data_IF_891058853739
#
_entry.id   IF_891058853739
#
_cell.length_a   1.000
_cell.length_b   1.000
_cell.length_c   1.000
_cell.angle_alpha   90.00
_cell.angle_beta   90.00
_cell.angle_gamma   90.00
#
_symmetry.space_group_name_H-M   'P 1'
#
loop_
_entity.id
_entity.type
_entity.pdbx_description
1 polymer ?
#
# COMPACT_ATOMS: atom_id res chain seq x y z
N UNK A 1 6.46 -19.06 -23.43
CA UNK A 1 5.98 -17.54 -24.77
C UNK A 1 6.10 -17.95 -25.48
N UNK A 2 5.37 -16.97 -25.85
CA UNK A 2 5.37 -16.50 -27.50
C UNK A 2 6.46 -15.60 -28.22
N UNK A 3 5.59 -16.10 -29.74
CA UNK A 3 6.47 -14.40 -30.37
C UNK A 3 5.89 -12.99 -29.88
N UNK A 4 6.74 -12.30 -29.92
CA UNK A 4 6.27 -10.70 -29.88
C UNK A 4 5.42 -10.11 -31.05
N UNK A 5 4.41 -9.71 -30.40
CA UNK A 5 3.49 -8.69 -32.19
C UNK A 5 4.26 -8.12 -32.74
N UNK A 6 4.14 -7.89 -33.87
CA UNK A 6 5.20 -7.13 -34.80
C UNK A 6 4.72 -5.38 -34.05
N UNK A 7 3.38 -4.97 -33.70
CA UNK A 7 2.96 -3.70 -33.43
C UNK A 7 3.31 -3.69 -32.02
N UNK A 8 4.20 -4.13 -31.43
CA UNK A 8 4.52 -4.38 -30.01
C UNK A 8 6.44 -4.04 -29.68
N UNK A 9 6.71 -3.17 -29.26
CA UNK A 9 7.67 -2.66 -28.82
C UNK A 9 7.78 -3.63 -27.44
N UNK A 10 8.39 -4.65 -27.33
CA UNK A 10 8.14 -5.42 -25.92
C UNK A 10 9.51 -5.39 -25.39
N UNK A 11 10.39 -4.46 -25.49
CA UNK A 11 11.32 -4.24 -25.28
C UNK A 11 11.12 -3.28 -24.23
N UNK A 12 10.80 -1.78 -25.20
CA UNK A 12 10.61 -0.62 -24.20
C UNK A 12 9.26 -0.98 -23.38
N UNK A 13 8.24 -1.68 -23.45
CA UNK A 13 7.35 -2.25 -22.94
C UNK A 13 7.58 -2.78 -21.90
N UNK A 14 9.02 -3.69 -21.42
CA UNK A 14 9.63 -4.23 -20.11
C UNK A 14 9.85 -2.87 -18.94
N UNK A 15 10.54 -2.10 -19.97
CA UNK A 15 11.17 -0.96 -19.25
C UNK A 15 12.45 -1.56 -18.43
N UNK A 16 12.74 -0.72 -16.95
CA UNK A 16 13.47 -1.44 -15.85
C UNK A 16 13.30 -2.92 -15.84
N UNK A 17 11.94 -3.45 -16.01
CA UNK A 17 12.13 -4.50 -15.09
C UNK A 17 12.83 -5.32 -15.75
N UNK A 18 13.24 -7.10 -15.14
CA UNK A 18 13.86 -7.53 -15.60
C UNK A 18 13.43 -8.60 -16.76
N UNK A 19 14.02 -8.61 -17.81
CA UNK A 19 13.56 -9.27 -19.10
C UNK A 19 13.19 -10.54 -18.66
N UNK A 20 11.53 -10.94 -19.34
CA UNK A 20 10.71 -12.15 -19.51
C UNK A 20 10.32 -12.61 -20.94
N UNK A 21 10.18 -13.60 -21.22
CA UNK A 21 10.17 -14.17 -22.63
C UNK A 21 8.42 -13.53 -22.57
N UNK A 22 8.09 -12.95 -23.90
CA UNK A 22 7.16 -12.57 -23.83
C UNK A 22 5.71 -13.48 -23.92
N UNK A 23 4.21 -13.38 -23.26
CA UNK A 23 3.52 -14.22 -23.23
C UNK A 23 2.57 -12.85 -23.11
N UNK A 24 1.37 -12.87 -23.63
CA UNK A 24 -0.09 -12.25 -23.96
C UNK A 24 -0.81 -11.79 -22.51
N UNK A 25 -0.68 -12.49 -21.66
CA UNK A 25 -0.83 -12.59 -20.24
C UNK A 25 -0.36 -11.80 -19.09
N UNK A 26 1.07 -11.16 -19.70
CA UNK A 26 2.32 -10.43 -18.82
C UNK A 26 1.89 -8.99 -19.25
N UNK A 27 1.36 -8.69 -20.57
CA UNK A 27 1.17 -7.13 -20.92
C UNK A 27 -0.34 -6.44 -20.50
N UNK A 28 -1.17 -6.57 -21.23
CA UNK A 28 -2.59 -5.88 -21.04
C UNK A 28 -3.22 -6.52 -20.47
N UNK A 29 -3.72 -5.78 -18.84
CA UNK A 29 -4.34 -6.17 -17.45
C UNK A 29 -3.68 -6.62 -16.53
N UNK A 30 -2.95 -7.43 -17.17
CA UNK A 30 -2.90 -9.04 -16.78
C UNK A 30 -1.50 -8.96 -16.02
N UNK A 31 -0.64 -8.02 -16.49
CA UNK A 31 0.91 -7.30 -15.86
C UNK A 31 0.63 -7.33 -14.22
N UNK A 32 0.00 -7.14 -13.77
CA UNK A 32 -1.04 -6.58 -12.74
C UNK A 32 -0.25 -7.59 -11.28
N UNK A 33 -0.71 -8.87 -11.92
CA UNK A 33 -0.33 -9.82 -11.24
C UNK A 33 1.06 -10.70 -10.76
N UNK A 34 1.93 -9.67 -11.70
CA UNK A 34 3.47 -10.18 -11.48
C UNK A 34 4.56 -9.28 -10.89
N UNK A 35 5.12 -9.74 -9.82
CA UNK A 35 5.82 -9.46 -8.83
C UNK A 35 7.24 -8.02 -9.29
N UNK A 36 7.60 -8.32 -10.74
CA UNK A 36 8.25 -7.50 -11.51
C UNK A 36 7.56 -6.05 -12.17
N UNK A 37 6.33 -6.17 -11.56
CA UNK A 37 5.26 -4.91 -12.29
C UNK A 37 4.63 -4.25 -11.35
N UNK A 38 3.72 -4.48 -11.19
CA UNK A 38 2.52 -3.99 -9.81
C UNK A 38 2.94 -4.47 -8.56
N UNK A 39 3.05 -6.29 -8.51
CA UNK A 39 2.97 -7.06 -7.42
C UNK A 39 1.41 -7.28 -6.87
N UNK A 40 0.54 -7.42 -8.25
CA UNK A 40 -0.54 -8.04 -7.71
C UNK A 40 -2.06 -7.00 -7.09
N UNK A 41 -2.50 -7.38 -6.45
CA UNK A 41 -3.95 -6.44 -5.96
C UNK A 41 -3.38 -5.03 -5.33
N UNK A 42 -2.65 -5.71 -4.56
CA UNK A 42 -2.25 -4.95 -3.29
C UNK A 42 -1.18 -3.92 -4.30
N UNK A 43 -0.73 -3.99 -5.06
CA UNK A 43 0.33 -2.98 -5.81
C UNK A 43 -1.04 -2.07 -6.40
N UNK A 44 -2.07 -2.95 -7.10
CA UNK A 44 -2.66 -2.24 -7.94
C UNK A 44 -3.90 -1.03 -6.84
N UNK A 45 -4.19 -1.81 -6.32
CA UNK A 45 -5.14 -1.26 -5.11
C UNK A 45 -5.23 -1.08 -3.60
N UNK A 46 -3.74 -0.92 -3.49
CA UNK A 46 -3.62 -0.86 -1.99
C UNK A 46 -4.02 1.04 -1.16
N UNK A 47 -3.17 1.50 -2.29
CA UNK A 47 -2.86 3.07 -1.71
C UNK A 47 -4.45 3.65 -2.14
N UNK A 48 -5.38 2.92 -2.87
CA UNK A 48 -6.94 3.61 -2.68
C UNK A 48 -7.95 3.29 -1.20
N UNK A 49 -6.96 2.07 -0.72
CA UNK A 49 -7.63 1.68 0.80
C UNK A 49 -6.93 2.31 1.86
N UNK A 50 -5.39 1.96 1.90
CA UNK A 50 -4.11 2.54 3.18
C UNK A 50 -4.21 3.90 3.18
N UNK A 51 -4.08 4.73 2.06
CA UNK A 51 -3.81 6.44 2.30
C UNK A 51 -4.96 6.90 3.10
N UNK A 52 -6.37 6.71 2.86
CA UNK A 52 -7.59 7.18 3.50
C UNK A 52 -7.46 6.72 4.66
N UNK A 53 -7.23 5.37 5.07
CA UNK A 53 -7.04 4.87 6.41
C UNK A 53 -5.71 5.55 7.57
N UNK A 54 -4.72 5.73 6.97
CA UNK A 54 -3.28 6.55 7.44
C UNK A 54 -3.85 7.78 7.95
N UNK A 55 -4.64 8.65 7.35
CA UNK A 55 -5.11 9.78 6.97
C UNK A 55 -6.37 9.95 8.60
N UNK A 56 -6.84 9.31 8.39
CA UNK A 56 -8.11 9.28 9.76
C UNK A 56 -7.31 8.78 10.75
N UNK A 57 -6.91 7.72 11.10
CA UNK A 57 -5.72 7.74 11.98
C UNK A 57 -5.13 8.59 12.81
N UNK A 58 -4.25 9.69 11.90
CA UNK A 58 -3.45 10.70 11.86
C UNK A 58 -1.89 10.26 11.81
N UNK A 59 -1.64 8.88 11.08
CA UNK A 59 -1.02 8.57 10.92
C UNK A 59 0.07 8.89 9.53
N UNK A 60 -0.04 9.94 9.05
CA UNK A 60 1.15 10.47 7.68
C UNK A 60 2.10 10.86 7.74
N UNK A 61 2.54 10.57 8.87
CA UNK A 61 3.89 11.11 8.98
C UNK A 61 4.69 9.75 10.04
N UNK A 62 4.30 8.78 9.95
CA UNK A 62 5.05 7.62 10.65
C UNK A 62 4.67 6.31 10.28
N UNK A 63 5.52 5.37 10.19
CA UNK A 63 5.11 4.18 9.40
C UNK A 63 4.88 2.83 10.47
N UNK A 64 4.07 1.73 10.14
CA UNK A 64 4.15 0.00 10.61
C UNK A 64 5.43 0.15 11.01
N UNK A 65 5.50 -0.50 12.59
CA UNK A 65 7.10 -0.74 13.06
C UNK A 65 6.77 -2.24 13.32
N UNK A 66 6.02 -3.48 12.59
CA UNK A 66 5.79 -4.41 12.45
C UNK A 66 4.64 -4.75 11.30
N UNK A 67 4.95 -5.80 11.14
CA UNK A 67 4.27 -5.86 9.23
C UNK A 67 4.18 -7.63 9.28
N UNK A 68 3.46 -7.87 9.33
CA UNK A 68 2.86 -9.26 9.44
C UNK A 68 1.87 -9.52 8.00
N UNK A 69 1.85 -10.99 7.49
CA UNK A 69 1.04 -11.57 6.41
C UNK A 69 0.72 -12.82 6.36
N UNK A 70 -0.26 -12.98 6.51
CA UNK A 70 -0.69 -14.67 6.72
C UNK A 70 -1.13 -15.26 5.04
N UNK A 71 0.07 -16.17 4.65
CA UNK A 71 -0.35 -16.47 3.07
C UNK A 71 0.24 -18.03 2.95
N UNK A 72 0.23 -18.59 1.77
CA UNK A 72 0.85 -19.59 1.86
C UNK A 72 2.14 -18.74 0.93
N UNK A 73 3.00 -20.33 1.22
CA UNK A 73 4.49 -19.41 -0.32
C UNK A 73 4.17 -19.20 -1.14
N UNK A 74 4.19 -17.87 -1.33
CA UNK A 74 4.01 -17.04 -2.74
C UNK A 74 5.00 -17.33 -4.15
N UNK A 75 4.61 -17.65 -5.26
CA UNK A 75 5.29 -18.11 -6.40
C UNK A 75 6.49 -16.88 -6.48
N UNK A 76 7.01 -17.27 -7.38
CA UNK A 76 8.53 -16.55 -7.50
C UNK A 76 8.57 -15.33 -8.13
N UNK A 77 7.31 -15.75 -9.41
CA UNK A 77 7.08 -14.51 -10.39
C UNK A 77 5.49 -14.25 -10.27
N UNK A 78 4.75 -14.51 -10.12
CA UNK A 78 3.31 -14.22 -9.81
C UNK A 78 2.78 -13.90 -7.89
N UNK A 79 2.24 -12.86 -8.15
CA UNK A 79 1.54 -13.13 -6.73
C UNK A 79 -0.06 -13.89 -6.29
N UNK A 80 0.52 -14.72 -5.37
CA UNK A 80 -0.83 -15.46 -5.54
C UNK A 80 -1.69 -15.19 -3.96
N UNK A 81 -2.81 -15.67 -3.79
CA UNK A 81 -3.87 -15.56 -2.97
C UNK A 81 -3.38 -15.03 -1.64
N UNK A 82 -3.65 -14.29 -0.94
CA UNK A 82 -3.07 -14.13 0.77
C UNK A 82 -4.26 -13.70 1.43
N UNK A 83 -4.50 -14.09 2.81
CA UNK A 83 -5.66 -14.34 3.60
C UNK A 83 -5.54 -12.68 4.32
N UNK A 84 -4.74 -12.28 5.27
CA UNK A 84 -4.62 -11.23 5.88
C UNK A 84 -3.13 -10.44 5.92
N UNK A 85 -2.94 -8.98 5.72
CA UNK A 85 -1.98 -8.60 6.51
C UNK A 85 -1.91 -7.61 7.53
N UNK A 86 -0.98 -7.19 8.18
CA UNK A 86 -1.52 -6.60 9.63
C UNK A 86 -0.54 -5.69 9.72
N UNK A 87 -0.61 -4.16 9.53
CA UNK A 87 0.45 -3.68 9.98
C UNK A 87 0.20 -2.64 11.36
N UNK A 88 1.10 -3.22 12.43
CA UNK A 88 0.66 -2.49 13.18
C UNK A 88 1.91 -1.07 14.00
N UNK A 89 1.31 -0.17 14.31
CA UNK A 89 2.56 1.56 14.67
C UNK A 89 2.70 1.00 16.38
N UNK A 90 3.62 1.75 16.35
CA UNK A 90 4.51 1.97 17.47
C UNK A 90 3.92 2.20 19.02
N UNK A 91 2.23 2.91 18.72
CA UNK A 91 1.56 3.28 20.05
C UNK A 91 0.39 1.80 19.89
N UNK A 92 0.86 0.78 19.23
CA UNK A 92 -0.21 -0.69 19.30
C UNK A 92 -1.33 0.00 18.42
N UNK A 93 -1.99 0.95 17.80
CA UNK A 93 -2.67 1.29 16.69
C UNK A 93 -2.14 0.14 15.32
N UNK A 94 -3.38 -0.65 14.71
CA UNK A 94 -2.88 -1.11 13.60
C UNK A 94 -4.10 -1.53 12.69
N UNK A 95 -3.27 -1.47 11.45
CA UNK A 95 -4.43 -1.70 9.81
C UNK A 95 -4.33 -3.25 9.56
N UNK A 96 -5.25 -3.76 9.70
CA UNK A 96 -5.71 -4.65 9.11
C UNK A 96 -6.35 -4.99 7.93
N UNK A 97 -5.79 -5.57 6.67
CA UNK A 97 -5.94 -5.54 5.03
C UNK A 97 -6.47 -6.90 5.15
N UNK A 98 -7.81 -7.13 4.80
CA UNK A 98 -8.36 -8.44 4.12
C UNK A 98 -8.52 -9.21 3.13
N UNK A 99 -7.59 -9.72 2.83
CA UNK A 99 -7.03 -10.55 1.64
C UNK A 99 -8.59 -11.38 1.20
N UNK A 100 -9.22 -11.68 1.86
CA UNK A 100 -9.86 -12.74 1.56
C UNK A 100 -11.28 -12.27 1.39
N UNK A 101 -11.37 -11.16 1.85
CA UNK A 101 -13.16 -10.25 2.02
C UNK A 101 -14.18 -11.08 2.60
N UNK A 102 -13.44 -11.63 3.84
CA UNK A 102 -14.56 -12.33 4.88
C UNK A 102 -15.38 -11.40 5.63
N UNK A 103 -14.38 -10.25 6.25
CA UNK A 103 -14.62 -9.54 7.24
C UNK A 103 -15.84 -8.72 6.97
N UNK A 104 -16.42 -8.90 6.41
CA UNK A 104 -17.73 -8.09 5.45
C UNK A 104 -18.53 -7.34 6.96
N UNK A 105 -18.69 -7.58 7.95
CA UNK A 105 -19.16 -6.71 9.54
C UNK A 105 -18.42 -6.25 10.29
N UNK A 106 -17.15 -6.48 9.88
CA UNK A 106 -16.24 -6.15 11.03
C UNK A 106 -16.02 -4.65 10.70
N UNK A 107 -16.10 -3.62 12.03
CA UNK A 107 -16.03 -2.21 12.08
C UNK A 107 -14.89 -1.74 11.18
N UNK A 108 -14.75 -0.92 10.64
CA UNK A 108 -14.00 -0.06 9.74
C UNK A 108 -12.95 0.59 10.46
N UNK A 109 -13.13 1.39 12.12
CA UNK A 109 -12.51 1.46 13.13
C UNK A 109 -13.01 1.26 14.36
N UNK A 110 -11.73 0.78 15.37
CA UNK A 110 -12.49 -0.26 16.54
C UNK A 110 -11.25 0.54 17.39
N UNK A 111 -11.88 0.87 18.73
CA UNK A 111 -10.75 1.41 19.74
C UNK A 111 -11.54 1.38 21.11
N UNK A 112 -11.03 1.85 22.13
CA UNK A 112 -11.20 1.76 23.85
C UNK A 112 -12.92 2.23 24.03
N UNK A 113 -13.34 3.26 23.08
CA UNK A 113 -14.44 3.97 23.31
C UNK A 113 -15.27 3.78 22.54
N UNK A 114 -15.29 2.55 21.41
CA UNK A 114 -16.13 2.15 20.77
C UNK A 114 -15.91 2.47 19.13
N UNK A 115 -16.70 1.81 18.21
CA UNK A 115 -16.49 1.40 17.01
C UNK A 115 -17.60 2.41 15.78
N UNK A 116 -16.74 2.31 14.86
CA UNK A 116 -17.75 2.98 13.65
C UNK A 116 -17.76 1.70 12.52
N UNK A 117 -18.87 1.60 12.14
CA UNK A 117 -18.64 0.68 10.68
C UNK A 117 -19.27 1.43 9.50
N UNK A 118 -19.90 0.51 8.35
CA UNK A 118 -20.20 0.84 7.02
C UNK A 118 -21.20 1.43 6.97
N UNK A 119 -21.41 3.10 6.69
CA UNK A 119 -22.70 3.50 6.56
C UNK A 119 -22.82 4.52 7.92
N UNK A 120 -21.53 4.81 8.35
CA UNK A 120 -21.51 6.25 9.64
C UNK A 120 -22.18 5.37 10.74
N UNK A 121 -22.61 3.79 10.57
CA UNK A 121 -22.78 3.96 12.52
C UNK A 121 -22.13 2.83 13.17
N UNK A 122 -22.89 3.37 14.11
CA UNK A 122 -21.71 3.54 15.68
C UNK A 122 -22.50 2.40 16.40
N UNK A 123 -21.69 2.40 17.46
CA UNK A 123 -21.69 1.84 18.81
C UNK A 123 -21.13 3.03 20.01
N UNK A 124 -20.76 4.00 19.77
CA UNK A 124 -20.27 5.08 20.39
C UNK A 124 -21.87 5.76 21.12
N UNK A 125 -21.58 6.19 22.24
CA UNK A 125 -23.17 6.44 23.15
C UNK A 125 -23.34 7.80 22.51
N UNK A 126 -24.19 8.41 22.51
CA UNK A 126 -24.68 9.66 21.92
C UNK A 126 -23.62 10.42 20.49
N UNK A 127 -23.40 9.08 19.71
CA UNK A 127 -22.67 9.71 18.68
C UNK A 127 -22.97 10.57 17.73
N UNK A 128 -23.86 10.97 17.33
CA UNK A 128 -24.40 12.29 16.47
C UNK A 128 -24.50 13.66 16.98
N UNK A 129 -24.46 13.58 18.94
CA UNK A 129 -24.71 14.58 19.42
C UNK A 129 -22.93 14.99 19.97
N UNK A 130 -22.38 13.67 19.89
CA UNK A 130 -20.55 14.14 19.91
C UNK A 130 -20.14 15.02 19.16
N UNK A 131 -20.55 14.25 17.38
CA UNK A 131 -20.00 14.64 16.31
C UNK A 131 -20.51 15.98 15.79
N UNK A 132 -21.37 16.10 16.38
CA UNK A 132 -21.98 17.95 16.44
C UNK A 132 -21.41 19.04 16.85
N UNK A 133 -20.38 18.68 17.95
CA UNK A 133 -19.39 19.40 18.87
C UNK A 133 -18.35 19.74 18.39
N UNK A 134 -17.83 18.54 17.49
CA UNK A 134 -16.24 18.56 17.08
C UNK A 134 -16.65 19.77 15.88
N UNK A 135 -14.97 20.70 15.75
CA UNK A 135 -14.98 21.66 14.96
C UNK A 135 -15.12 21.12 13.64
N UNK A 136 -15.11 21.47 12.65
CA UNK A 136 -14.73 21.38 11.30
C UNK A 136 -13.29 21.10 11.04
N UNK A 137 -12.96 20.20 10.29
CA UNK A 137 -11.45 20.14 9.99
C UNK A 137 -10.89 21.58 9.39
N UNK A 138 -9.71 21.94 9.91
CA UNK A 138 -8.94 23.01 9.55
C UNK A 138 -9.25 22.71 7.44
N UNK A 139 -8.91 23.72 7.06
CA UNK A 139 -8.90 23.62 5.53
C UNK A 139 -7.86 23.43 5.20
N UNK A 140 -8.12 22.70 3.92
CA UNK A 140 -6.69 21.89 3.46
C UNK A 140 -7.08 22.56 1.61
N UNK A 141 -5.82 23.14 1.38
CA UNK A 141 -5.21 22.89 -0.50
C UNK A 141 -5.56 21.77 -1.42
N UNK A 142 -6.77 21.77 -1.80
CA UNK A 142 -6.91 20.91 -2.81
C UNK A 142 -7.81 21.23 -3.86
N UNK A 143 -7.07 22.34 -4.57
CA UNK A 143 -6.46 22.61 -6.03
C UNK A 143 -5.23 22.97 -5.57
N UNK A 144 -5.37 22.35 -7.41
CA UNK A 144 -3.70 21.94 -7.75
C UNK A 144 -2.83 22.91 -8.12
N UNK A 145 -3.82 24.34 -9.06
CA UNK A 145 -3.28 25.13 -9.32
C UNK A 145 -2.98 26.26 -8.09
N UNK A 146 -4.22 26.50 -7.51
CA UNK A 146 -3.94 27.26 -5.97
C UNK A 146 -2.52 26.84 -5.66
N UNK A 147 -2.19 25.25 -4.89
CA UNK A 147 -1.10 25.09 -4.39
C UNK A 147 0.31 25.04 -5.24
N UNK A 148 -0.28 25.27 -6.27
CA UNK A 148 1.31 25.74 -6.97
C UNK A 148 1.52 27.09 -7.01
N UNK A 149 0.06 28.12 -7.53
CA UNK A 149 0.39 29.27 -7.44
C UNK A 149 0.92 30.17 -6.37
N UNK A 150 0.53 29.44 -5.03
CA UNK A 150 0.61 29.93 -3.41
C UNK A 150 1.91 29.62 -3.52
N UNK A 151 2.49 28.56 -3.79
CA UNK A 151 3.73 27.88 -3.10
C UNK A 151 2.91 26.98 -1.77
N UNK A 152 2.13 26.75 -1.62
CA UNK A 152 1.26 26.05 -0.74
C UNK A 152 1.26 24.15 -0.91
N UNK A 153 1.49 23.74 0.26
CA UNK A 153 1.51 22.09 0.19
C UNK A 153 -0.09 21.53 -0.04
N UNK A 154 -0.35 20.71 -1.58
CA UNK A 154 -1.43 20.48 -1.65
C UNK A 154 -1.82 19.43 -0.83
N UNK A 155 -3.02 18.93 -0.08
CA UNK A 155 -3.52 18.12 0.81
C UNK A 155 -3.10 16.40 1.05
N UNK A 156 -3.13 16.01 -0.31
CA UNK A 156 -1.99 14.65 -0.62
C UNK A 156 -1.25 15.29 -1.72
N UNK A 157 0.07 15.83 -0.62
CA UNK A 157 1.50 15.88 -1.51
C UNK A 157 2.38 14.78 -1.52
N UNK A 158 3.56 14.94 -1.37
CA UNK A 158 4.98 14.03 -1.90
C UNK A 158 4.87 13.15 -0.35
N UNK A 159 5.01 13.63 0.50
CA UNK A 159 5.26 13.19 1.75
C UNK A 159 4.05 12.19 2.65
N UNK A 160 3.01 12.82 2.43
CA UNK A 160 1.80 11.58 2.72
C UNK A 160 1.88 10.29 1.45
N UNK A 161 1.87 10.83 0.08
CA UNK A 161 2.12 9.60 -0.61
C UNK A 161 3.44 8.64 -0.47
N UNK A 162 4.74 9.09 -0.11
CA UNK A 162 5.52 8.27 0.56
C UNK A 162 5.43 7.38 1.44
N UNK A 163 4.45 7.85 2.57
CA UNK A 163 4.53 7.32 3.42
C UNK A 163 3.62 6.18 3.24
N UNK A 164 2.61 6.18 2.61
CA UNK A 164 1.23 5.44 2.75
C UNK A 164 1.71 5.02 1.06
N UNK A 165 2.52 4.89 0.40
CA UNK A 165 3.38 3.88 -0.31
C UNK A 165 4.46 3.20 0.11
N UNK A 166 4.64 3.67 1.18
CA UNK A 166 5.85 2.58 2.06
C UNK A 166 4.90 1.60 2.62
N UNK A 167 3.69 1.95 3.13
CA UNK A 167 3.04 0.98 3.65
C UNK A 167 2.65 -0.40 2.90
N UNK A 168 1.93 0.04 1.78
CA UNK A 168 1.48 -1.16 0.54
C UNK A 168 3.32 -1.77 0.09
N UNK A 169 4.28 -1.06 0.14
CA UNK A 169 5.41 -1.79 -0.34
C UNK A 169 5.94 -2.92 0.43
N UNK A 170 5.73 -2.49 2.07
CA UNK A 170 5.97 -3.52 3.13
C UNK A 170 5.08 -4.52 3.31
N UNK A 171 3.80 -4.27 3.00
CA UNK A 171 3.08 -5.64 2.84
C UNK A 171 3.82 -6.23 1.94
N UNK A 172 3.87 -5.77 0.49
CA UNK A 172 4.44 -6.76 -0.26
C UNK A 172 5.83 -7.28 -0.19
N UNK A 173 6.92 -6.63 0.75
CA UNK A 173 7.36 -7.55 1.18
C UNK A 173 7.47 -8.68 2.58
N UNK A 174 6.59 -8.28 3.23
CA UNK A 174 5.66 -9.48 3.93
C UNK A 174 5.33 -11.01 3.11
N UNK A 175 4.70 -10.53 2.06
CA UNK A 175 3.72 -11.45 1.59
C UNK A 175 5.16 -12.36 0.66
N UNK A 176 5.89 -11.32 0.34
CA UNK A 176 7.24 -12.20 -0.76
C UNK A 176 8.35 -13.18 0.31
N UNK A 177 8.47 -12.87 1.39
CA UNK A 177 8.95 -13.34 2.56
C UNK A 177 8.55 -14.65 3.29
N UNK A 178 7.48 -14.25 3.50
CA UNK A 178 6.08 -14.95 4.19
C UNK A 178 6.52 -14.83 5.76
N UNK A 179 7.30 -13.72 6.08
CA UNK A 179 7.67 -13.51 7.82
C UNK A 179 7.33 -12.32 8.07
N UNK A 180 7.37 -11.95 10.02
CA UNK A 180 7.22 -11.08 10.49
C UNK A 180 8.33 -9.63 10.34
N UNK A 181 7.78 -8.93 9.45
CA UNK A 181 9.04 -7.85 9.36
C UNK A 181 9.12 -6.65 10.57
N UNK A 182 10.32 -6.71 11.06
CA UNK A 182 10.54 -5.38 12.06
C UNK A 182 10.65 -4.14 11.18
N UNK A 183 10.58 -3.16 11.50
CA UNK A 183 10.59 -1.92 10.24
C UNK A 183 11.13 -0.50 11.24
N UNK A 184 11.98 0.13 11.22
CA UNK A 184 12.62 1.35 12.00
C UNK A 184 12.04 2.66 10.72
N UNK A 185 10.75 3.08 11.52
CA UNK A 185 10.39 4.41 10.50
C UNK A 185 11.42 5.73 10.51
N UNK A 186 12.65 5.17 11.40
CA UNK A 186 13.42 6.98 11.38
C UNK A 186 14.46 6.18 9.79
N UNK A 187 14.67 5.52 10.01
CA UNK A 187 15.89 4.76 8.72
C UNK A 187 14.96 4.54 7.43
N UNK A 188 13.67 4.10 8.11
CA UNK A 188 12.92 3.64 6.78
C UNK A 188 13.83 2.27 5.84
N UNK A 189 14.11 1.02 7.52
CA UNK A 189 14.57 0.09 6.80
C UNK A 189 14.44 -0.92 7.81
N UNK A 190 14.20 -2.27 6.89
CA UNK A 190 13.97 -3.78 7.97
C UNK A 190 14.85 -3.88 8.76
N UNK A 191 15.03 -4.26 10.11
CA UNK A 191 15.69 -4.41 11.35
C UNK A 191 16.36 -5.88 11.06
N UNK A 192 17.37 -5.86 10.80
CA UNK A 192 18.67 -6.82 10.64
C UNK A 192 17.92 -7.76 9.90
N UNK A 193 17.54 -7.13 8.34
CA UNK A 193 16.91 -8.52 7.51
C UNK A 193 17.48 -7.49 6.22
N UNK A 194 18.28 -8.04 5.67
CA UNK A 194 19.33 -7.61 4.62
C UNK A 194 18.60 -8.40 3.26
N UNK A 195 17.92 -9.50 3.37
CA UNK A 195 16.80 -9.89 2.48
C UNK A 195 16.12 -8.73 1.97
N UNK A 196 15.03 -8.90 3.22
CA UNK A 196 14.29 -8.46 2.67
C UNK A 196 14.41 -6.90 2.44
N UNK A 197 15.54 -6.07 2.76
CA UNK A 197 15.97 -4.28 2.04
C UNK A 197 16.11 -4.78 0.89
N UNK A 198 16.25 -6.20 0.35
CA UNK A 198 16.97 -5.57 -1.11
C UNK A 198 15.63 -5.50 -2.13
N UNK A 199 14.11 -5.61 -1.32
CA UNK A 199 13.23 -5.40 -2.08
C UNK A 199 13.43 -3.57 -2.40
N UNK A 200 13.46 -2.96 -1.28
CA UNK A 200 13.51 -1.82 -1.18
C UNK A 200 13.87 -0.64 -2.68
N UNK A 201 15.36 -1.61 -3.03
CA UNK A 201 15.79 -0.98 -3.81
C UNK A 201 16.45 -2.29 -5.30
N UNK A 202 15.12 -2.30 -6.04
CA UNK A 202 15.71 -3.66 -6.58
C UNK A 202 16.22 -2.83 -7.90
N UNK A 203 17.17 -3.58 -8.52
CA UNK A 203 18.27 -3.61 -9.80
C UNK A 203 17.06 -3.40 -11.33
N UNK A 204 17.16 -2.12 -11.94
CA UNK A 204 16.87 -2.39 -13.19
C UNK A 204 18.09 -3.33 -13.93
N UNK A 205 17.24 -3.69 -15.33
CA UNK A 205 17.58 -4.44 -15.71
C UNK A 205 18.82 -3.41 -16.90
N UNK A 206 19.52 -4.11 -17.13
CA UNK A 206 20.83 -3.35 -17.92
C UNK A 206 20.60 -4.18 -19.85
N UNK A 207 21.08 -3.05 -20.43
CA UNK A 207 21.33 -1.83 -20.53
C UNK A 207 19.59 -1.26 -20.32
N UNK A 208 19.47 -0.59 -19.22
CA UNK A 208 18.50 0.48 -19.25
C UNK A 208 18.63 1.79 -18.44
N UNK A 209 18.82 2.79 -19.42
CA UNK A 209 18.65 4.15 -19.12
C UNK A 209 17.54 4.95 -19.43
N UNK A 210 17.65 5.83 -18.39
CA UNK A 210 16.55 6.48 -18.59
C UNK A 210 16.95 7.95 -18.90
#
# INVERSE_FOLDING_TARGET
PQPVPEALDYDFWLGPAPFKPYHPHRVHATFRGYWDYDGGGLGDMGQHYIDPTQYIMGKDHESPVEIEADTDPQDKDAVTAWRWIRFKYADGCEILLDGENKLKEAAYIEGPNGKLFKGFKSDIPDFEKKLAQFPDPEPQVTDFLEAVRERKPFALNDQNGHRSCTIVNLGKIALRTGRVLRFDDKTQRIINDADANSYIKQPMRAPWVI
#
